data_IF_120380335606
#
_entry.id   IF_120380335606
#
_cell.length_a   1.000
_cell.length_b   1.000
_cell.length_c   1.000
_cell.angle_alpha   90.00
_cell.angle_beta   90.00
_cell.angle_gamma   90.00
#
_symmetry.space_group_name_H-M   'P 1'
#
loop_
_entity.id
_entity.type
_entity.pdbx_description
1 polymer ?
#
# COMPACT_ATOMS: atom_id res chain seq x y z
N UNK A 1 35.35 18.89 31.94
CA UNK A 1 34.82 17.70 31.32
C UNK A 1 35.95 16.79 30.96
N UNK A 2 35.54 15.70 31.72
CA UNK A 2 37.15 14.56 31.14
C UNK A 2 36.69 14.17 29.51
N UNK A 3 37.93 13.44 29.17
CA UNK A 3 37.95 13.26 27.57
C UNK A 3 36.95 11.83 26.99
N UNK A 4 36.99 11.39 28.66
CA UNK A 4 36.14 9.80 28.34
C UNK A 4 34.55 10.05 28.15
N UNK A 5 33.97 11.09 29.25
CA UNK A 5 32.59 11.56 29.21
C UNK A 5 32.46 12.41 27.19
N UNK A 6 32.87 13.24 26.66
CA UNK A 6 32.67 13.42 25.42
C UNK A 6 32.90 12.29 24.58
N UNK A 7 33.70 11.25 24.92
CA UNK A 7 34.08 9.70 23.69
C UNK A 7 32.48 9.23 24.37
N UNK A 8 32.20 8.97 25.16
CA UNK A 8 30.77 8.79 25.57
C UNK A 8 29.80 9.18 24.44
N UNK A 9 29.51 10.53 24.50
CA UNK A 9 28.61 11.25 24.11
C UNK A 9 28.48 11.24 22.61
N UNK A 10 30.02 10.99 22.27
CA UNK A 10 29.96 11.05 20.77
C UNK A 10 29.38 10.01 20.00
N UNK A 11 29.88 8.89 20.88
CA UNK A 11 29.27 7.21 20.67
C UNK A 11 27.73 7.58 20.41
N UNK A 12 27.23 7.71 21.42
CA UNK A 12 25.96 7.73 21.59
C UNK A 12 24.84 8.64 20.39
N UNK A 13 25.42 9.44 20.00
CA UNK A 13 25.04 10.46 18.76
C UNK A 13 25.25 9.56 17.58
N UNK A 14 26.26 8.56 17.47
CA UNK A 14 26.45 8.37 16.52
C UNK A 14 25.82 6.79 16.37
N UNK A 15 25.57 5.81 17.42
CA UNK A 15 24.53 5.07 17.54
C UNK A 15 23.35 5.45 17.41
N UNK A 16 22.81 6.53 17.64
CA UNK A 16 21.82 7.07 17.90
C UNK A 16 21.16 7.68 15.98
N UNK A 17 22.35 7.87 15.41
CA UNK A 17 22.13 8.36 13.83
C UNK A 17 22.05 7.07 13.35
N UNK A 18 22.96 6.06 13.33
CA UNK A 18 22.63 4.57 12.56
C UNK A 18 21.80 3.82 12.58
N UNK A 19 20.87 4.02 13.98
CA UNK A 19 19.07 3.61 14.26
C UNK A 19 18.48 4.19 13.23
N UNK A 20 18.25 5.71 13.03
CA UNK A 20 17.65 5.94 12.15
C UNK A 20 18.14 5.91 11.02
N UNK A 21 19.08 6.24 10.50
CA UNK A 21 19.15 5.37 9.23
C UNK A 21 18.87 3.99 8.75
N UNK A 22 19.29 3.31 9.64
CA UNK A 22 18.44 1.87 8.93
C UNK A 22 16.54 1.76 9.42
N UNK A 23 16.15 2.65 9.76
CA UNK A 23 14.75 2.54 9.59
C UNK A 23 14.37 2.80 8.29
N UNK A 24 14.85 4.17 8.15
CA UNK A 24 15.01 4.76 7.09
C UNK A 24 14.75 3.82 5.57
N UNK A 25 16.29 3.13 5.76
CA UNK A 25 16.50 1.77 4.65
C UNK A 25 15.88 1.32 4.52
N UNK A 26 15.47 0.56 5.67
CA UNK A 26 14.21 -0.47 6.13
C UNK A 26 12.95 -0.08 5.31
N UNK A 27 12.01 1.23 5.73
CA UNK A 27 10.84 2.09 5.43
C UNK A 27 10.88 1.69 3.70
N UNK A 28 11.97 2.40 3.74
CA UNK A 28 12.26 2.84 1.72
C UNK A 28 12.19 1.22 1.28
N UNK A 29 13.10 0.07 0.95
CA UNK A 29 12.87 -1.00 1.09
C UNK A 29 11.57 -2.07 1.18
N UNK A 30 10.55 -1.79 2.15
CA UNK A 30 9.92 -1.99 1.94
C UNK A 30 8.43 -1.26 1.80
N UNK A 31 8.25 -0.38 1.31
CA UNK A 31 7.47 0.62 0.31
C UNK A 31 8.12 0.34 -1.12
N UNK A 32 9.39 0.19 -1.49
CA UNK A 32 8.97 -0.35 -3.16
C UNK A 32 8.62 -1.90 -2.99
N UNK A 33 8.62 -2.78 -2.18
CA UNK A 33 7.74 -4.09 -2.46
C UNK A 33 6.89 -3.72 -2.08
N UNK A 34 5.97 -3.03 -1.52
CA UNK A 34 4.80 -2.53 -1.40
C UNK A 34 4.25 -1.97 -2.86
N UNK A 35 4.27 -1.23 -3.04
CA UNK A 35 3.97 -1.08 -4.35
C UNK A 35 4.60 -1.56 -5.63
N UNK A 36 5.79 -2.23 -5.36
CA UNK A 36 5.51 -2.73 -6.50
C UNK A 36 4.67 -4.54 -6.73
N UNK A 37 4.14 -4.59 -5.62
CA UNK A 37 3.21 -5.92 -5.30
C UNK A 37 3.70 -7.12 -5.76
N UNK A 38 3.00 -8.17 -6.52
CA UNK A 38 3.49 -9.75 -6.32
C UNK A 38 4.45 -9.70 -7.77
N UNK A 39 4.84 -10.95 -7.60
CA UNK A 39 6.04 -11.47 -8.65
C UNK A 39 7.43 -10.94 -9.25
N UNK A 40 8.36 -11.10 -9.55
CA UNK A 40 9.14 -11.05 -9.74
C UNK A 40 10.30 -10.20 -9.19
N UNK A 41 11.48 -9.86 -8.65
CA UNK A 41 11.95 -8.74 -8.11
C UNK A 41 12.23 -7.76 -9.46
N UNK A 42 12.66 -8.27 -10.47
CA UNK A 42 12.28 -7.07 -11.61
C UNK A 42 11.15 -6.42 -11.99
N UNK A 43 10.04 -7.19 -11.45
CA UNK A 43 8.92 -6.67 -12.10
C UNK A 43 8.75 -5.37 -10.91
N UNK A 44 8.07 -6.07 -10.05
CA UNK A 44 8.50 -5.18 -8.71
C UNK A 44 9.24 -3.68 -8.66
N UNK A 45 10.23 -3.60 -8.95
CA UNK A 45 11.55 -2.70 -8.89
C UNK A 45 11.17 -2.09 -10.28
N UNK A 46 10.77 -2.66 -11.37
CA UNK A 46 10.28 -1.69 -12.70
C UNK A 46 8.58 -1.12 -12.33
N UNK A 47 7.76 -1.54 -11.50
CA UNK A 47 6.03 -1.32 -11.27
C UNK A 47 6.91 0.30 -10.11
N UNK A 48 7.46 0.05 -9.03
CA UNK A 48 7.99 0.83 -8.01
C UNK A 48 8.77 2.44 -8.83
N UNK A 49 9.62 1.49 -9.93
CA UNK A 49 10.07 2.88 -10.36
C UNK A 49 9.30 3.79 -10.82
N UNK A 50 8.43 2.89 -12.27
CA UNK A 50 7.19 3.89 -12.52
C UNK A 50 6.21 4.54 -11.65
N UNK A 51 6.03 4.09 -10.45
CA UNK A 51 5.02 4.83 -9.48
C UNK A 51 5.60 5.82 -9.19
N UNK A 52 6.60 5.85 -8.47
CA UNK A 52 7.50 7.00 -7.99
C UNK A 52 8.28 8.19 -8.80
N UNK A 53 8.70 7.82 -10.29
CA UNK A 53 8.99 8.47 -11.12
C UNK A 53 10.76 8.88 -11.26
N UNK A 54 11.13 7.27 -10.51
CA UNK A 54 12.58 7.07 -10.55
C UNK A 54 13.07 6.36 -10.95
N UNK A 55 14.61 6.64 -11.34
CA UNK A 55 15.09 5.54 -11.87
C UNK A 55 15.52 4.19 -11.66
N UNK A 56 15.31 2.99 -12.51
CA UNK A 56 15.28 2.01 -11.91
C UNK A 56 16.46 1.43 -10.82
N UNK A 57 17.40 2.02 -11.34
CA UNK A 57 18.66 1.46 -10.66
C UNK A 57 18.76 2.32 -8.91
N UNK A 58 18.28 3.63 -8.91
CA UNK A 58 17.65 4.01 -8.00
C UNK A 58 17.02 3.30 -7.00
N UNK A 59 16.04 2.97 -7.26
CA UNK A 59 14.63 1.83 -6.47
C UNK A 59 15.56 0.52 -6.20
N UNK A 60 15.84 -0.28 -7.00
CA UNK A 60 17.18 -1.61 -6.89
C UNK A 60 17.50 -1.13 -5.71
N UNK A 61 18.50 -0.03 -5.47
CA UNK A 61 19.23 0.21 -4.23
C UNK A 61 18.52 0.33 -3.44
N UNK A 62 17.20 0.87 -3.07
CA UNK A 62 16.57 1.26 -2.29
C UNK A 62 16.30 -0.36 -1.87
N UNK A 63 15.41 -0.73 -2.48
CA UNK A 63 14.87 -2.23 -2.27
C UNK A 63 16.22 -3.47 -1.71
N UNK A 64 16.98 -2.99 -1.80
CA UNK A 64 18.32 -4.09 -1.53
C UNK A 64 19.45 -3.22 -0.57
N UNK A 65 18.79 -1.83 0.45
CA UNK A 65 19.12 -1.18 1.26
C UNK A 65 20.80 -1.23 0.46
N UNK A 66 20.68 -0.60 -0.72
CA UNK A 66 22.63 -0.05 -0.82
C UNK A 66 22.34 0.95 -0.69
N UNK A 67 21.76 2.41 -0.63
CA UNK A 67 22.48 3.61 -0.16
C UNK A 67 22.39 3.88 1.26
N UNK A 68 23.66 3.91 1.69
CA UNK A 68 23.88 4.38 3.21
C UNK A 68 22.80 5.35 3.85
N UNK A 69 22.30 6.48 3.42
CA UNK A 69 22.12 7.58 3.86
C UNK A 69 21.14 8.00 2.36
N UNK A 70 19.31 7.56 2.82
CA UNK A 70 18.56 8.23 1.49
C UNK A 70 18.68 9.40 1.78
N UNK A 71 18.51 9.82 0.55
CA UNK A 71 18.66 11.83 0.03
C UNK A 71 16.95 11.78 0.34
N UNK A 72 16.89 12.48 0.72
CA UNK A 72 15.14 13.14 1.74
C UNK A 72 14.11 13.34 0.01
N UNK A 73 14.60 13.95 -1.11
CA UNK A 73 13.54 14.11 -1.88
C UNK A 73 13.37 12.50 -2.64
N UNK A 74 14.34 12.01 -2.32
CA UNK A 74 14.26 9.99 -2.63
C UNK A 74 13.29 9.49 -1.87
N UNK A 75 13.51 10.19 -0.37
CA UNK A 75 12.15 9.00 0.22
C UNK A 75 11.00 9.65 0.26
N UNK A 76 10.66 11.04 -0.34
CA UNK A 76 9.46 11.40 -0.52
C UNK A 76 8.82 11.01 -1.22
N UNK A 77 9.39 10.89 -2.44
CA UNK A 77 9.00 10.56 -3.54
C UNK A 77 8.49 9.41 -3.72
N UNK A 78 8.78 8.58 -3.03
CA UNK A 78 8.64 7.10 -2.68
C UNK A 78 7.37 7.15 -1.79
N UNK A 79 7.33 7.56 -0.52
CA UNK A 79 6.35 7.64 0.27
C UNK A 79 4.81 8.51 -0.07
N UNK A 80 5.34 9.56 -1.04
CA UNK A 80 4.20 10.03 -1.97
C UNK A 80 3.39 8.78 -2.81
N UNK A 81 4.46 7.97 -3.87
CA UNK A 81 3.65 6.83 -4.64
C UNK A 81 3.40 5.75 -3.96
N UNK A 82 3.75 5.35 -2.31
CA UNK A 82 2.84 5.02 -1.28
C UNK A 82 1.30 5.46 -1.52
N UNK A 83 1.51 6.65 -0.44
CA UNK A 83 -0.17 6.92 -0.51
C UNK A 83 -1.10 7.48 -1.94
N UNK A 84 -0.29 7.50 -3.13
CA UNK A 84 -1.15 7.41 -4.20
C UNK A 84 -1.57 6.28 -4.57
N UNK A 85 -0.86 4.95 -3.93
CA UNK A 85 -0.83 3.43 -4.75
C UNK A 85 -2.08 3.42 -3.35
N UNK A 86 -2.28 3.62 -2.09
CA UNK A 86 -3.00 3.27 -1.39
C UNK A 86 -4.43 3.98 -1.81
N UNK A 87 -4.75 5.29 -2.11
CA UNK A 87 -6.01 5.83 -2.88
C UNK A 87 -6.29 5.41 -4.04
N UNK A 88 -5.57 4.90 -4.64
CA UNK A 88 -5.60 3.61 -5.45
C UNK A 88 -6.69 2.48 -5.98
N UNK A 89 -5.35 1.46 -4.85
CA UNK A 89 -6.17 0.58 -4.53
C UNK A 89 -7.51 0.82 -3.39
N UNK A 90 -7.90 2.04 -2.87
CA UNK A 90 -9.06 1.79 -2.06
C UNK A 90 -10.24 2.41 -3.28
N UNK A 91 -9.70 3.16 -4.59
CA UNK A 91 -10.67 3.20 -5.38
C UNK A 91 -11.20 2.42 -6.20
N UNK A 92 -10.14 1.29 -6.03
CA UNK A 92 -10.35 0.45 -6.59
C UNK A 92 -11.66 -0.67 -6.24
N UNK A 93 -10.91 -0.98 -4.90
CA UNK A 93 -11.89 -1.92 -3.96
C UNK A 93 -13.61 -1.33 -3.69
N UNK A 94 -13.54 0.17 -3.58
CA UNK A 94 -15.10 1.06 -3.65
C UNK A 94 -15.47 0.42 -5.37
N UNK A 95 -14.89 0.30 -6.48
CA UNK A 95 -15.05 0.77 -7.56
C UNK A 95 -16.13 -0.98 -7.41
N UNK A 96 -15.20 -2.15 -7.04
CA UNK A 96 -15.70 -3.74 -7.17
C UNK A 96 -16.70 -3.78 -6.28
N UNK A 97 -17.09 -3.14 -5.33
CA UNK A 97 -18.00 -3.20 -4.29
C UNK A 97 -19.27 -2.44 -5.03
N UNK A 98 -19.06 -1.21 -5.59
CA UNK A 98 -20.19 -1.10 -6.17
C UNK A 98 -20.67 -2.29 -7.50
N UNK A 99 -19.43 -2.50 -8.40
CA UNK A 99 -20.50 -3.48 -9.54
C UNK A 99 -21.13 -4.60 -8.72
N UNK A 100 -20.42 -5.53 -7.47
CA UNK A 100 -21.37 -6.35 -6.56
C UNK A 100 -22.65 -5.80 -6.23
N UNK A 101 -22.53 -4.70 -5.62
CA UNK A 101 -23.93 -4.49 -5.23
C UNK A 101 -24.68 -3.86 -6.31
N UNK A 102 -24.31 -3.40 -7.80
CA UNK A 102 -25.22 -3.72 -9.08
C UNK A 102 -25.80 -4.51 -9.39
N UNK A 103 -24.75 -6.05 -9.26
CA UNK A 103 -25.20 -7.08 -9.55
C UNK A 103 -26.40 -7.81 -8.79
N UNK A 104 -25.93 -7.85 -7.62
CA UNK A 104 -27.34 -8.21 -6.71
C UNK A 104 -28.26 -7.76 -6.87
N UNK A 105 -28.46 -5.92 -6.98
CA UNK A 105 -29.83 -5.57 -7.48
C UNK A 105 -30.14 -6.03 -8.67
N UNK A 106 -29.61 -6.51 -9.93
CA UNK A 106 -30.17 -6.65 -10.91
C UNK A 106 -30.94 -8.47 -11.13
N UNK A 107 -30.07 -9.33 -9.50
CA UNK A 107 -30.55 -10.56 -9.13
C UNK A 107 -31.37 -10.25 -8.62
N UNK A 108 -31.41 -9.79 -7.95
CA UNK A 108 -33.08 -9.75 -6.67
C UNK A 108 -33.83 -9.15 -7.51
N UNK A 109 -33.77 -8.11 -9.08
CA UNK A 109 -34.91 -8.07 -9.66
C UNK A 109 -35.87 -8.75 -10.60
N UNK A 110 -34.26 -9.94 -10.88
CA UNK A 110 -35.26 -11.06 -11.75
C UNK A 110 -35.81 -12.15 -10.57
N UNK A 111 -35.41 -12.01 -9.58
CA UNK A 111 -36.38 -13.26 -8.62
C UNK A 111 -37.53 -12.42 -8.22
N UNK A 112 -37.70 -10.85 -8.26
CA UNK A 112 -38.92 -10.46 -8.01
C UNK A 112 -39.50 -10.83 -9.31
N UNK A 113 -39.66 -10.62 -10.42
CA UNK A 113 -39.92 -11.06 -11.70
C UNK A 113 -40.54 -12.27 -11.73
N UNK A 114 -39.86 -13.29 -11.52
CA UNK A 114 -40.03 -14.86 -11.46
C UNK A 114 -41.11 -15.11 -10.81
N UNK A 115 -40.87 -15.61 -9.23
CA UNK A 115 -41.93 -15.30 -8.63
C UNK A 115 -41.42 -14.99 -6.92
N UNK A 116 -41.87 -13.89 -6.79
CA UNK A 116 -41.83 -13.56 -5.52
C UNK A 116 -42.48 -13.97 -4.28
N UNK A 117 -43.35 -14.67 -3.86
CA UNK A 117 -43.42 -16.05 -2.72
C UNK A 117 -42.80 -17.25 -3.07
N UNK A 118 -42.18 -17.36 -3.57
CA UNK A 118 -41.12 -18.59 -4.03
C UNK A 118 -40.05 -18.48 -3.32
N UNK A 119 -39.23 -16.88 -3.95
CA UNK A 119 -37.93 -16.80 -3.57
C UNK A 119 -37.85 -15.29 -2.62
N UNK A 120 -38.52 -14.70 -2.01
CA UNK A 120 -38.84 -14.57 -0.71
C UNK A 120 -37.52 -14.06 0.25
N UNK A 121 -37.37 -15.07 0.91
CA UNK A 121 -35.88 -15.82 1.57
C UNK A 121 -35.01 -15.52 1.03
N UNK A 122 -34.94 -15.38 -0.45
CA UNK A 122 -33.10 -15.14 -1.02
C UNK A 122 -33.20 -13.59 -1.21
N UNK A 123 -34.61 -12.49 -1.89
CA UNK A 123 -34.80 -11.66 -2.40
C UNK A 123 -33.99 -11.27 -0.95
N UNK A 124 -35.06 -11.00 0.50
CA UNK A 124 -34.35 -10.42 1.36
C UNK A 124 -33.09 -10.54 1.83
N UNK A 125 -32.31 -11.64 1.75
CA UNK A 125 -30.85 -12.28 1.55
C UNK A 125 -29.92 -11.33 1.00
N UNK A 126 -30.48 -11.02 -0.17
CA UNK A 126 -29.59 -9.86 -1.27
C UNK A 126 -29.68 -8.45 -0.79
N UNK A 127 -30.78 -8.21 -0.46
CA UNK A 127 -31.14 -6.51 -0.13
C UNK A 127 -29.95 -6.53 1.20
N UNK A 128 -30.16 -7.55 2.07
CA UNK A 128 -29.72 -7.28 3.66
C UNK A 128 -27.61 -7.29 2.98
N UNK A 129 -27.40 -8.08 1.68
CA UNK A 129 -26.33 -8.22 0.87
C UNK A 129 -25.40 -6.54 0.59
N UNK A 130 -26.69 -6.29 -0.28
CA UNK A 130 -26.35 -4.82 -0.65
C UNK A 130 -26.30 -3.87 0.47
N UNK A 131 -27.11 -3.73 1.28
CA UNK A 131 -26.90 -2.50 2.56
C UNK A 131 -25.75 -2.87 3.03
N UNK A 132 -25.32 -4.08 3.19
CA UNK A 132 -23.90 -4.32 4.23
C UNK A 132 -22.31 -3.92 3.05
N UNK A 133 -22.79 -3.82 1.75
CA UNK A 133 -21.78 -2.95 0.82
C UNK A 133 -21.63 -1.78 0.52
N UNK A 134 -22.64 -1.29 0.84
CA UNK A 134 -23.30 0.30 0.83
C UNK A 134 -23.08 1.45 2.38
N UNK A 135 -23.03 0.25 3.24
CA UNK A 135 -22.61 1.02 4.58
C UNK A 135 -21.08 0.64 4.95
#
# INVERSE_FOLDING_TARGET
>A
MSEKQGRQTEISRRETEMYRVNVIQSEMANAVRFIGGEGSAKDQITRAARAAGLPITVVERLRWKKIKRVPADIADAIREAVERHKIEEQNRAKHEQFILSKRLEVLEAQLLELNPDRYGPEIDALRRQVDRLRG
#
